data_IF_338187350107
#
_entry.id   IF_338187350107
#
_cell.length_a   1.000
_cell.length_b   1.000
_cell.length_c   1.000
_cell.angle_alpha   90.00
_cell.angle_beta   90.00
_cell.angle_gamma   90.00
#
_symmetry.space_group_name_H-M   'P 1'
#
loop_
_entity.id
_entity.type
_entity.pdbx_description
1 polymer ?
#
# COMPACT_ATOMS: atom_id res chain seq x y z
N UNK A 1 65.20 19.51 30.67
CA UNK A 1 63.46 19.31 31.51
C UNK A 1 63.91 20.40 32.24
N UNK A 2 62.54 21.15 32.76
CA UNK A 2 62.92 22.40 33.50
C UNK A 2 61.89 22.41 35.19
N UNK A 3 61.33 20.81 34.98
CA UNK A 3 60.54 20.85 36.23
C UNK A 3 60.70 20.47 37.52
N UNK A 4 59.68 21.27 38.25
CA UNK A 4 59.69 21.61 39.46
C UNK A 4 59.64 20.52 40.64
N UNK A 5 59.92 19.90 41.52
CA UNK A 5 59.37 18.84 42.80
C UNK A 5 58.55 18.94 42.99
N UNK A 6 57.69 20.21 42.60
CA UNK A 6 55.79 20.06 42.58
C UNK A 6 55.47 19.63 41.33
N UNK A 7 56.14 19.55 40.36
CA UNK A 7 55.10 18.81 39.09
C UNK A 7 55.43 17.22 39.70
N UNK A 8 57.02 16.99 39.65
CA UNK A 8 57.37 15.42 39.89
C UNK A 8 56.69 14.85 40.71
N UNK A 9 55.89 15.49 42.16
CA UNK A 9 55.30 14.71 42.97
C UNK A 9 53.99 14.60 42.53
N UNK A 10 53.22 15.28 41.63
CA UNK A 10 52.05 15.28 40.87
C UNK A 10 51.75 13.82 40.29
N UNK A 11 53.03 13.71 39.70
CA UNK A 11 53.30 12.41 39.02
C UNK A 11 53.73 11.03 40.18
N UNK A 12 53.68 11.16 40.89
CA UNK A 12 54.17 10.07 41.99
C UNK A 12 52.70 9.66 42.22
N UNK A 13 52.81 8.32 41.95
CA UNK A 13 52.05 6.99 41.55
C UNK A 13 51.41 7.00 40.07
N UNK A 14 51.43 7.53 39.57
CA UNK A 14 51.25 7.47 38.00
C UNK A 14 51.85 6.33 37.34
N UNK A 15 51.44 5.71 36.75
CA UNK A 15 51.71 4.29 36.08
C UNK A 15 51.49 4.40 34.20
N UNK A 16 51.13 5.78 33.69
CA UNK A 16 51.14 6.44 32.50
C UNK A 16 52.54 5.73 32.01
N UNK A 17 52.15 5.23 30.41
CA UNK A 17 53.27 5.44 29.38
C UNK A 17 53.38 6.81 28.82
N UNK A 18 54.50 7.00 28.56
CA UNK A 18 54.54 8.35 27.35
C UNK A 18 53.42 7.71 25.94
N UNK A 19 53.60 7.01 25.46
CA UNK A 19 52.05 6.59 24.60
C UNK A 19 51.07 6.80 25.27
N UNK A 20 50.48 6.39 26.23
CA UNK A 20 49.07 6.80 26.92
C UNK A 20 48.89 8.23 27.24
N UNK A 21 50.21 9.32 27.54
CA UNK A 21 50.54 10.54 27.68
C UNK A 21 50.31 11.54 26.46
N UNK A 22 50.62 10.59 25.30
CA UNK A 22 50.45 11.59 24.24
C UNK A 22 49.14 10.92 23.61
N UNK A 23 47.94 10.15 23.76
CA UNK A 23 47.04 9.73 23.68
C UNK A 23 45.81 10.80 24.34
N UNK A 24 46.18 11.65 25.00
CA UNK A 24 45.58 13.00 26.03
C UNK A 24 46.05 14.21 24.76
N UNK A 25 46.88 14.28 23.98
CA UNK A 25 47.75 15.24 23.56
C UNK A 25 46.54 15.85 22.74
N UNK A 26 46.20 17.53 22.41
CA UNK A 26 45.48 18.35 22.01
C UNK A 26 44.15 18.03 22.80
N UNK A 27 44.24 17.20 24.19
CA UNK A 27 43.23 17.69 25.50
C UNK A 27 43.16 18.95 25.62
N UNK A 28 41.76 19.66 25.38
CA UNK A 28 42.09 21.39 26.48
C UNK A 28 40.81 21.33 27.07
N UNK A 29 40.28 20.73 27.82
CA UNK A 29 39.28 20.57 28.73
C UNK A 29 39.46 19.00 29.54
N UNK A 30 38.29 18.62 30.45
CA UNK A 30 38.64 17.45 31.03
C UNK A 30 37.89 16.81 30.17
N UNK A 31 38.31 15.61 29.86
CA UNK A 31 37.70 14.34 28.96
C UNK A 31 36.60 13.99 29.05
N UNK A 32 36.15 14.32 30.26
CA UNK A 32 34.24 14.06 30.24
C UNK A 32 33.71 15.11 29.42
N UNK A 33 34.15 16.39 29.29
CA UNK A 33 33.17 17.56 28.73
C UNK A 33 33.51 16.94 27.34
N UNK A 34 34.67 16.35 26.59
CA UNK A 34 34.55 15.99 25.28
C UNK A 34 33.82 15.40 24.87
N UNK A 35 33.66 13.91 25.60
CA UNK A 35 32.93 12.96 25.31
C UNK A 35 31.44 13.25 25.67
N UNK A 36 30.96 14.15 26.39
CA UNK A 36 29.55 14.64 26.69
C UNK A 36 29.49 15.60 25.44
N UNK A 37 30.26 16.60 25.47
CA UNK A 37 30.27 17.32 23.99
C UNK A 37 29.66 16.25 22.47
N UNK A 38 30.80 15.30 22.30
CA UNK A 38 30.40 14.71 21.31
C UNK A 38 29.26 13.03 21.56
N UNK A 39 28.41 12.87 23.01
CA UNK A 39 26.99 12.64 22.67
C UNK A 39 25.85 13.69 22.84
N UNK A 40 26.28 14.79 22.91
CA UNK A 40 25.47 15.86 22.47
C UNK A 40 25.23 16.27 21.05
N UNK A 41 26.53 15.85 20.23
CA UNK A 41 26.58 16.11 18.70
C UNK A 41 25.55 14.88 18.30
N UNK A 42 25.20 13.99 18.63
CA UNK A 42 24.22 12.87 18.17
C UNK A 42 22.58 13.48 17.96
N UNK A 43 22.53 13.98 17.08
CA UNK A 43 20.34 14.65 16.93
C UNK A 43 19.93 13.99 16.15
N UNK A 44 18.35 14.19 15.98
CA UNK A 44 18.01 13.81 15.05
C UNK A 44 17.23 11.91 15.11
N UNK A 45 17.39 11.51 14.06
CA UNK A 45 16.87 10.00 13.89
C UNK A 45 18.19 9.06 14.68
N UNK A 46 19.16 9.74 14.96
CA UNK A 46 20.30 8.90 15.14
C UNK A 46 20.17 8.92 16.99
N UNK A 47 19.71 9.20 17.64
CA UNK A 47 19.29 9.59 19.17
C UNK A 47 18.11 8.60 19.24
N UNK A 48 17.42 7.90 18.96
CA UNK A 48 16.53 6.57 18.42
C UNK A 48 17.82 4.80 18.50
N UNK A 49 18.37 5.21 17.60
CA UNK A 49 19.09 4.31 17.08
C UNK A 49 20.54 4.03 18.26
N UNK A 50 20.81 5.22 19.05
CA UNK A 50 21.92 4.84 20.24
C UNK A 50 21.53 4.13 21.23
N UNK A 51 19.76 4.02 21.95
CA UNK A 51 19.56 4.13 23.09
C UNK A 51 17.95 3.07 23.05
N UNK A 52 17.86 2.40 21.54
CA UNK A 52 16.82 1.75 21.34
C UNK A 52 17.12 0.80 20.47
N UNK A 53 16.80 -0.61 20.37
CA UNK A 53 16.63 -0.97 19.24
C UNK A 53 14.82 -1.07 18.94
N UNK A 54 14.88 -1.25 17.25
CA UNK A 54 13.72 -1.43 16.60
C UNK A 54 12.54 -2.54 16.77
N UNK A 55 11.43 -2.43 16.95
CA UNK A 55 11.03 -3.91 16.68
C UNK A 55 11.03 -4.44 14.92
N UNK A 56 12.10 -5.98 15.03
CA UNK A 56 11.60 -6.51 13.95
C UNK A 56 10.52 -6.60 13.30
N UNK A 57 10.66 -6.49 11.31
CA UNK A 57 9.58 -6.65 10.80
C UNK A 57 7.95 -6.28 10.78
N UNK A 58 8.63 -4.74 10.73
CA UNK A 58 7.38 -3.71 10.86
C UNK A 58 8.47 -2.50 9.86
N UNK A 59 7.72 -1.51 8.86
CA UNK A 59 8.20 -0.39 8.21
C UNK A 59 8.89 0.55 9.86
N UNK A 60 9.60 1.00 8.97
CA UNK A 60 10.64 2.47 9.64
C UNK A 60 10.10 3.68 9.29
N UNK A 61 8.88 4.71 10.00
CA UNK A 61 8.95 5.91 9.83
C UNK A 61 9.74 7.00 10.53
N UNK A 62 9.59 8.15 10.27
CA UNK A 62 10.21 9.35 11.07
C UNK A 62 8.69 9.61 11.66
N UNK A 63 8.89 9.92 13.28
CA UNK A 63 7.86 10.64 14.25
C UNK A 63 7.94 11.69 13.89
N UNK A 64 6.86 13.12 14.68
CA UNK A 64 6.54 14.30 14.26
C UNK A 64 7.95 15.19 15.47
N UNK A 65 9.13 14.24 15.93
CA UNK A 65 9.85 14.73 16.76
C UNK A 65 11.53 14.61 15.92
N UNK A 66 11.03 13.69 14.08
CA UNK A 66 12.56 13.69 13.77
C UNK A 66 13.07 12.60 14.34
N UNK A 67 12.51 11.79 14.81
CA UNK A 67 13.09 10.43 15.91
C UNK A 67 12.48 9.16 14.55
N UNK A 68 13.36 7.98 14.70
CA UNK A 68 12.67 6.71 13.99
C UNK A 68 11.33 5.87 14.96
N UNK A 69 10.46 5.90 14.03
CA UNK A 69 9.41 5.25 14.49
C UNK A 69 9.09 3.68 14.41
N UNK A 70 8.07 2.94 14.77
CA UNK A 70 8.07 2.06 14.03
C UNK A 70 6.63 2.44 13.63
N UNK A 71 6.51 2.18 11.89
CA UNK A 71 5.03 2.30 11.20
C UNK A 71 4.08 1.31 12.00
N UNK A 72 2.72 2.00 12.23
CA UNK A 72 1.65 1.55 12.20
C UNK A 72 1.47 0.24 11.14
N UNK A 73 1.86 0.42 9.61
CA UNK A 73 2.18 -0.33 8.58
C UNK A 73 3.09 -1.86 9.16
N UNK A 74 2.45 -2.81 9.11
CA UNK A 74 2.78 -4.39 9.47
C UNK A 74 3.50 -4.53 8.42
N UNK A 75 4.74 -5.77 8.53
CA UNK A 75 5.10 -6.96 7.29
C UNK A 75 4.13 -7.53 6.94
N UNK A 76 3.34 -7.96 7.30
CA UNK A 76 1.90 -8.52 6.79
C UNK A 76 1.53 -7.56 5.55
N UNK A 77 0.67 -6.59 6.00
CA UNK A 77 -0.21 -5.75 5.03
C UNK A 77 1.34 -5.11 4.00
N UNK A 78 2.32 -5.26 4.18
CA UNK A 78 3.40 -4.86 2.95
C UNK A 78 3.55 -6.61 2.18
N UNK A 79 3.08 -7.21 2.85
CA UNK A 79 3.30 -8.51 2.27
C UNK A 79 2.58 -8.90 1.10
N UNK A 80 1.41 -8.28 1.48
CA UNK A 80 -0.40 -7.91 0.50
C UNK A 80 0.16 -7.42 -0.61
N UNK A 81 0.61 -6.59 -0.48
CA UNK A 81 1.44 -5.26 -1.33
C UNK A 81 2.70 -5.60 -2.87
N UNK A 82 3.23 -6.93 -2.13
CA UNK A 82 4.54 -7.44 -3.05
C UNK A 82 3.71 -8.42 -4.06
N UNK A 83 4.30 -8.01 -5.38
CA UNK A 83 3.67 -8.54 -6.58
C UNK A 83 2.33 -7.77 -7.06
N UNK A 84 1.65 -6.97 -6.30
CA UNK A 84 1.01 -6.04 -7.04
C UNK A 84 1.63 -5.23 -7.83
N UNK A 85 0.88 -5.00 -9.52
CA UNK A 85 1.30 -4.19 -10.50
C UNK A 85 0.58 -3.00 -11.03
N UNK A 86 -0.57 -2.96 -9.55
CA UNK A 86 -1.20 -1.96 -10.01
C UNK A 86 -0.59 -0.47 -9.94
N UNK A 87 -1.00 0.58 -10.64
CA UNK A 87 -0.71 1.74 -10.31
C UNK A 87 -1.51 3.01 -9.51
N UNK A 88 -1.44 3.76 -8.92
CA UNK A 88 -2.29 4.33 -8.39
C UNK A 88 -3.73 4.99 -8.63
N UNK A 89 -3.78 4.89 -10.10
CA UNK A 89 -5.02 5.01 -10.93
C UNK A 89 -5.57 3.94 -10.96
N UNK A 90 -5.12 3.03 -11.21
CA UNK A 90 -6.19 1.57 -11.12
C UNK A 90 -6.43 1.41 -9.39
N UNK A 91 -5.63 1.40 -9.08
CA UNK A 91 -6.39 1.34 -6.85
C UNK A 91 -7.46 2.20 -6.89
N UNK A 92 -7.46 3.68 -7.48
CA UNK A 92 -8.28 4.48 -7.31
C UNK A 92 -9.62 4.70 -8.28
N UNK A 93 -9.77 3.30 -9.13
CA UNK A 93 -11.07 2.60 -9.70
C UNK A 93 -11.99 2.21 -8.85
N UNK A 94 -10.86 1.46 -8.29
CA UNK A 94 -11.52 0.19 -6.92
C UNK A 94 -12.29 1.50 -5.61
N UNK A 95 -12.27 2.28 -5.38
CA UNK A 95 -12.56 3.15 -4.36
C UNK A 95 -13.86 3.80 -5.76
N UNK A 96 -14.96 3.42 -4.48
CA UNK A 96 -16.25 3.38 -4.83
C UNK A 96 -16.88 2.03 -5.65
N UNK A 97 -16.09 1.29 -5.92
CA UNK A 97 -16.78 -0.05 -6.85
C UNK A 97 -17.26 -0.99 -5.03
N UNK A 98 -18.37 -1.18 -5.62
CA UNK A 98 -19.22 -2.03 -4.34
C UNK A 98 -19.25 -3.69 -4.90
N UNK A 99 -18.91 -3.85 -6.20
CA UNK A 99 -18.65 -5.53 -6.46
C UNK A 99 -18.06 -6.19 -5.22
N UNK A 100 -18.91 -7.34 -5.30
CA UNK A 100 -18.41 -8.44 -4.41
C UNK A 100 -17.55 -9.40 -5.39
N UNK A 101 -16.71 -10.20 -4.79
CA UNK A 101 -15.68 -11.17 -5.07
C UNK A 101 -16.77 -12.09 -6.23
N UNK A 102 -17.80 -12.07 -5.31
CA UNK A 102 -18.92 -13.20 -6.65
C UNK A 102 -18.99 -12.57 -7.81
N UNK A 103 -19.65 -11.32 -7.15
CA UNK A 103 -20.19 -10.48 -9.10
C UNK A 103 -18.85 -9.82 -9.49
N UNK A 104 -17.51 -9.86 -9.38
CA UNK A 104 -16.66 -9.99 -10.40
C UNK A 104 -15.81 -11.41 -10.85
N UNK A 105 -16.38 -12.20 -10.40
CA UNK A 105 -15.67 -13.84 -10.86
C UNK A 105 -17.25 -13.97 -11.70
N UNK A 106 -18.42 -13.53 -11.64
CA UNK A 106 -19.41 -13.70 -12.68
C UNK A 106 -19.01 -13.06 -14.35
N UNK A 107 -18.27 -11.88 -14.01
CA UNK A 107 -17.43 -11.26 -15.16
C UNK A 107 -16.30 -12.09 -15.52
N UNK A 108 -16.02 -12.75 -15.06
CA UNK A 108 -14.68 -13.73 -15.53
C UNK A 108 -14.89 -14.57 -16.34
N UNK A 109 -14.73 -14.35 -17.74
CA UNK A 109 -15.35 -15.34 -19.35
C UNK A 109 -16.45 -14.50 -19.89
N UNK A 110 -17.19 -13.60 -19.25
CA UNK A 110 -17.68 -12.87 -20.20
C UNK A 110 -17.19 -12.00 -21.40
N UNK A 111 -17.63 -12.21 -22.77
CA UNK A 111 -17.00 -11.36 -24.02
C UNK A 111 -17.55 -10.48 -24.75
N UNK A 112 -18.91 -10.51 -23.57
CA UNK A 112 -19.84 -9.32 -23.78
C UNK A 112 -19.03 -7.63 -24.10
N UNK A 113 -18.74 -7.24 -24.99
CA UNK A 113 -18.47 -5.64 -25.64
C UNK A 113 -19.27 -4.76 -24.50
N UNK A 114 -19.19 -3.53 -24.47
CA UNK A 114 -20.02 -2.07 -23.49
C UNK A 114 -21.24 -2.21 -24.75
N UNK A 115 -21.24 -2.55 -25.64
CA UNK A 115 -22.06 -2.34 -26.85
C UNK A 115 -23.30 -3.18 -26.25
N UNK A 116 -23.23 -4.34 -26.39
CA UNK A 116 -23.62 -5.50 -25.96
C UNK A 116 -24.23 -5.25 -25.22
N UNK A 117 -23.43 -4.95 -23.74
CA UNK A 117 -24.12 -4.43 -22.45
C UNK A 117 -25.50 -3.49 -22.66
N UNK A 118 -25.14 -2.54 -23.33
CA UNK A 118 -25.82 -1.54 -23.49
C UNK A 118 -27.03 -1.68 -24.18
N UNK A 119 -27.10 -2.43 -24.73
CA UNK A 119 -28.46 -3.55 -25.28
C UNK A 119 -29.67 -3.95 -24.70
N UNK A 120 -29.26 -4.50 -23.04
CA UNK A 120 -29.66 -4.76 -22.44
C UNK A 120 -30.39 -3.80 -20.93
N UNK A 121 -30.15 -2.35 -21.45
CA UNK A 121 -30.25 -1.24 -20.62
C UNK A 121 -32.05 -1.14 -20.75
N UNK A 122 -32.53 -0.75 -19.89
CA UNK A 122 -33.62 -0.79 -19.12
C UNK A 122 -34.44 -2.24 -19.45
N UNK A 123 -33.74 -3.33 -19.33
CA UNK A 123 -34.77 -4.32 -19.78
C UNK A 123 -34.68 -4.57 -17.98
N UNK A 124 -36.09 -4.32 -17.54
CA UNK A 124 -36.87 -4.54 -16.60
C UNK A 124 -37.06 -6.11 -15.70
N UNK A 125 -36.99 -6.89 -16.69
CA UNK A 125 -37.23 -8.53 -16.16
C UNK A 125 -36.28 -9.49 -17.00
N UNK A 126 -36.60 -10.73 -16.97
CA UNK A 126 -35.82 -11.49 -17.93
C UNK A 126 -36.19 -11.38 -19.70
N UNK A 127 -34.83 -11.40 -20.06
CA UNK A 127 -35.31 -11.26 -21.61
C UNK A 127 -35.59 -11.84 -21.87
N UNK A 128 -36.10 -13.30 -21.96
CA UNK A 128 -36.97 -14.56 -22.34
C UNK A 128 -38.64 -13.85 -21.76
N UNK A 129 -39.05 -13.41 -20.77
CA UNK A 129 -40.56 -12.79 -20.26
C UNK A 129 -41.00 -12.12 -21.51
N UNK A 130 -39.57 -10.99 -21.78
CA UNK A 130 -40.10 -9.70 -22.97
C UNK A 130 -40.26 -10.74 -23.82
N UNK A 131 -39.55 -11.32 -24.41
CA UNK A 131 -39.88 -11.91 -25.76
C UNK A 131 -41.13 -12.51 -25.83
N UNK A 132 -41.32 -13.42 -24.81
CA UNK A 132 -42.71 -13.82 -24.72
C UNK A 132 -43.86 -12.86 -24.71
N UNK A 133 -43.93 -12.16 -24.05
CA UNK A 133 -45.22 -10.97 -24.27
C UNK A 133 -44.64 -10.23 -25.29
N UNK A 134 -43.88 -10.33 -26.13
CA UNK A 134 -43.90 -9.24 -27.74
C UNK A 134 -44.73 -10.44 -28.47
N UNK A 135 -44.18 -11.63 -28.54
CA UNK A 135 -44.73 -12.81 -29.34
C UNK A 135 -46.42 -12.94 -28.93
N UNK A 136 -47.08 -12.51 -27.40
CA UNK A 136 -48.27 -12.60 -27.52
C UNK A 136 -49.34 -11.56 -27.86
N UNK A 137 -47.99 -10.34 -27.80
CA UNK A 137 -48.87 -8.96 -28.46
C UNK A 137 -49.46 -9.44 -29.96
N UNK A 138 -48.66 -10.40 -30.88
CA UNK A 138 -48.87 -10.70 -32.01
C UNK A 138 -50.58 -11.14 -32.06
N UNK A 139 -51.42 -10.48 -32.86
CA UNK A 139 -53.34 -11.12 -32.64
C UNK A 139 -53.91 -11.51 -34.12
N UNK A 140 -55.13 -11.84 -34.51
CA UNK A 140 -55.61 -11.72 -35.76
C UNK A 140 -54.93 -12.45 -36.87
N UNK A 141 -54.52 -12.26 -38.08
CA UNK A 141 -53.98 -13.03 -39.31
C UNK A 141 -52.72 -13.12 -38.91
N UNK A 142 -51.53 -12.40 -38.07
CA UNK A 142 -50.45 -12.75 -38.29
C UNK A 142 -50.36 -13.64 -37.03
N UNK A 143 -50.99 -14.10 -35.96
CA UNK A 143 -50.71 -15.34 -35.38
C UNK A 143 -50.84 -16.55 -36.30
N UNK A 144 -51.27 -16.68 -37.61
CA UNK A 144 -51.71 -17.90 -38.61
C UNK A 144 -50.26 -17.94 -39.27
N UNK A 145 -49.50 -16.62 -39.31
CA UNK A 145 -48.57 -16.81 -40.37
C UNK A 145 -47.29 -16.79 -39.29
N UNK A 146 -47.07 -16.24 -37.63
CA UNK A 146 -46.41 -16.42 -37.00
C UNK A 146 -46.10 -18.44 -36.86
N UNK A 147 -47.31 -18.73 -37.01
CA UNK A 147 -47.16 -20.27 -36.22
C UNK A 147 -47.74 -21.05 -37.40
N UNK A 148 -47.89 -20.68 -38.52
CA UNK A 148 -48.34 -21.82 -39.57
C UNK A 148 -48.32 -21.61 -41.31
N UNK A 149 -47.47 -21.73 -42.03
CA UNK A 149 -47.34 -21.62 -43.83
C UNK A 149 -48.82 -21.47 -44.16
N UNK A 150 -48.72 -19.82 -45.25
CA UNK A 150 -50.54 -19.69 -45.48
C UNK A 150 -50.59 -19.99 -46.70
N UNK A 151 -51.29 -21.81 -46.48
CA UNK A 151 -51.64 -22.47 -48.02
C UNK A 151 -52.43 -21.68 -49.00
N UNK A 152 -52.68 -21.82 -50.43
CA UNK A 152 -53.47 -20.78 -51.34
C UNK A 152 -55.12 -20.30 -50.88
N UNK A 153 -55.56 -21.93 -50.28
CA UNK A 153 -56.78 -21.68 -49.85
C UNK A 153 -57.37 -21.46 -48.64
N UNK A 154 -56.15 -20.90 -47.51
CA UNK A 154 -56.32 -19.62 -46.34
C UNK A 154 -55.90 -18.22 -46.64
N UNK A 155 -56.20 -17.74 -48.06
CA UNK A 155 -55.79 -16.41 -48.22
C UNK A 155 -56.71 -15.30 -47.31
N UNK A 156 -55.70 -14.14 -47.19
CA UNK A 156 -56.79 -13.25 -46.22
C UNK A 156 -57.43 -12.91 -47.02
N UNK A 157 -58.37 -13.06 -46.94
CA UNK A 157 -60.01 -11.90 -47.43
C UNK A 157 -59.88 -10.99 -46.18
N UNK A 158 -60.31 -9.90 -46.67
CA UNK A 158 -59.67 -8.69 -45.61
C UNK A 158 -61.53 -8.40 -45.92
#
# INVERSE_FOLDING_TARGET
>A
VTSTATELNLLDGVTATTAELNYVDGVTSSIQTQLDAKSASITGSATTIDTETITASRAMVTDGSGKVAVSDVTSTELAVLDGVTATTAELNILDGVTSTATELNLLDGVTATTAELNYVDGVTSNVQTQLDAKSASITGSATTIDTETITASRAMVT
#
